data_IF_876024898842
#
_entry.id   IF_876024898842
#
_cell.length_a   1.000
_cell.length_b   1.000
_cell.length_c   1.000
_cell.angle_alpha   90.00
_cell.angle_beta   90.00
_cell.angle_gamma   90.00
#
_symmetry.space_group_name_H-M   'P 1'
#
loop_
_entity.id
_entity.type
_entity.pdbx_description
1 polymer ?
#
# COMPACT_ATOMS: atom_id res chain seq x y z
N UNK A 1 -18.70 -14.71 -14.18
CA UNK A 1 -17.03 -14.07 -13.53
C UNK A 1 -17.22 -12.77 -12.80
N UNK A 2 -16.60 -12.46 -11.66
CA UNK A 2 -16.64 -10.90 -10.95
C UNK A 2 -15.89 -10.15 -12.01
N UNK A 3 -16.37 -9.01 -12.23
CA UNK A 3 -15.43 -7.74 -13.26
C UNK A 3 -14.79 -7.23 -11.87
N UNK A 4 -13.60 -7.09 -11.89
CA UNK A 4 -12.72 -5.86 -11.15
C UNK A 4 -12.98 -4.75 -10.98
N UNK A 5 -13.51 -4.20 -11.79
CA UNK A 5 -13.88 -2.65 -11.99
C UNK A 5 -14.73 -2.63 -11.39
N UNK A 6 -16.21 -3.20 -11.47
CA UNK A 6 -17.19 -3.02 -10.75
C UNK A 6 -17.33 -3.47 -9.25
N UNK A 7 -16.08 -4.31 -8.69
CA UNK A 7 -15.72 -4.82 -7.58
C UNK A 7 -15.39 -3.45 -6.38
N UNK A 8 -13.91 -3.40 -7.53
CA UNK A 8 -13.71 -1.62 -6.62
C UNK A 8 -14.46 -0.64 -6.63
N UNK A 9 -15.38 -0.43 -6.89
CA UNK A 9 -16.04 0.76 -7.54
C UNK A 9 -17.27 0.63 -6.29
N UNK A 10 -18.26 -0.78 -6.15
CA UNK A 10 -18.73 -1.14 -4.71
C UNK A 10 -18.25 -0.97 -3.65
N UNK A 11 -16.26 -1.14 -3.35
CA UNK A 11 -15.33 -1.20 -2.18
C UNK A 11 -15.07 0.03 -1.94
N UNK A 12 -14.91 1.23 -2.37
CA UNK A 12 -14.62 2.62 -2.51
C UNK A 12 -15.74 3.05 -2.60
N UNK A 13 -17.12 2.47 -2.23
CA UNK A 13 -18.40 3.46 -2.00
C UNK A 13 -18.61 3.39 -0.39
N UNK A 14 -18.26 2.41 -0.30
CA UNK A 14 -18.15 1.66 1.32
C UNK A 14 -17.16 1.26 1.98
N UNK A 15 -16.29 2.49 2.29
CA UNK A 15 -14.68 1.56 2.65
C UNK A 15 -15.06 1.08 3.80
N UNK A 16 -16.03 1.41 5.30
CA UNK A 16 -15.92 1.03 6.48
C UNK A 16 -16.30 -0.55 6.46
N UNK A 17 -17.19 -0.73 5.84
CA UNK A 17 -17.16 -2.21 5.80
C UNK A 17 -16.15 -3.28 4.75
N UNK A 18 -15.31 -2.51 4.10
CA UNK A 18 -14.52 -3.26 3.28
C UNK A 18 -13.27 -3.42 3.65
N UNK A 19 -12.83 -2.58 4.40
CA UNK A 19 -11.75 -1.98 4.69
C UNK A 19 -11.90 -1.96 6.20
N UNK A 20 -10.95 -1.97 7.09
CA UNK A 20 -10.35 -2.11 8.08
C UNK A 20 -10.13 -0.47 8.57
N UNK A 21 -10.78 0.05 8.16
CA UNK A 21 -10.81 1.71 8.55
C UNK A 21 -10.75 2.56 9.89
N UNK A 22 -11.47 1.97 10.71
CA UNK A 22 -11.18 2.21 12.07
C UNK A 22 -9.58 2.41 12.83
N UNK A 23 -8.93 0.88 12.02
CA UNK A 23 -7.22 0.95 12.62
C UNK A 23 -6.22 1.19 12.09
N UNK A 24 -6.88 1.79 10.79
CA UNK A 24 -6.29 2.57 9.32
C UNK A 24 -5.79 4.03 9.94
N UNK A 25 -7.23 4.87 10.66
CA UNK A 25 -7.62 5.56 11.11
C UNK A 25 -6.49 6.09 12.62
N UNK A 26 -6.61 4.97 13.07
CA UNK A 26 -6.07 5.18 14.16
C UNK A 26 -4.89 5.23 14.51
N UNK A 27 -4.29 4.13 13.57
CA UNK A 27 -2.61 4.64 13.18
C UNK A 27 -2.24 5.47 12.19
N UNK A 28 -2.82 6.58 11.86
CA UNK A 28 -2.51 8.08 11.51
C UNK A 28 -2.76 7.56 9.66
N UNK A 29 -3.35 6.95 9.43
CA UNK A 29 -3.70 6.92 7.85
C UNK A 29 -4.31 7.59 7.33
N UNK A 30 -4.45 8.49 6.46
CA UNK A 30 -5.58 8.90 5.56
C UNK A 30 -5.71 8.65 4.47
N UNK A 31 -7.41 8.82 4.31
CA UNK A 31 -7.55 8.25 2.62
C UNK A 31 -7.27 9.62 1.76
N UNK A 32 -7.18 9.00 0.91
CA UNK A 32 -6.80 10.08 -0.46
C UNK A 32 -7.25 9.40 -1.69
N UNK A 33 -7.49 10.15 -2.78
CA UNK A 33 -7.61 9.91 -4.12
C UNK A 33 -6.41 10.33 -4.78
N UNK A 34 -5.86 9.66 -6.01
CA UNK A 34 -5.07 9.43 -7.14
C UNK A 34 -5.10 10.41 -7.88
N UNK A 35 -4.28 11.54 -8.15
CA UNK A 35 -4.97 12.61 -9.17
C UNK A 35 -4.61 12.01 -10.79
N UNK A 36 -3.47 11.28 -10.78
CA UNK A 36 -3.60 10.45 -11.81
C UNK A 36 -4.64 9.44 -12.18
N UNK A 37 -4.91 8.05 -11.62
CA UNK A 37 -5.88 7.23 -11.89
C UNK A 37 -7.36 7.33 -11.19
N UNK A 38 -7.61 8.26 -10.63
CA UNK A 38 -8.63 8.44 -9.71
C UNK A 38 -9.17 7.52 -8.59
N UNK A 39 -8.63 6.40 -8.17
CA UNK A 39 -8.31 5.46 -7.28
C UNK A 39 -7.69 5.78 -6.00
N UNK A 40 -8.68 5.95 -5.16
CA UNK A 40 -8.80 5.96 -3.29
C UNK A 40 -7.32 4.46 -2.97
N UNK A 41 -6.80 5.53 -2.05
CA UNK A 41 -5.12 5.23 -1.40
C UNK A 41 -5.04 5.41 -0.13
N UNK A 42 -4.43 4.84 0.94
CA UNK A 42 -4.30 5.15 1.86
C UNK A 42 -3.07 5.54 2.64
N UNK A 43 -2.36 6.84 3.18
CA UNK A 43 -0.74 7.02 3.49
C UNK A 43 -1.40 7.81 4.30
N UNK A 44 0.13 8.00 5.16
CA UNK A 44 0.29 8.81 6.57
C UNK A 44 1.16 9.97 6.29
N UNK A 45 1.02 9.95 5.27
CA UNK A 45 1.89 11.19 4.06
C UNK A 45 0.45 12.32 3.78
N UNK A 46 0.27 13.47 4.39
CA UNK A 46 -0.63 14.29 3.89
C UNK A 46 -0.08 15.07 2.67
N UNK A 47 0.93 15.65 2.23
CA UNK A 47 1.82 15.69 1.13
C UNK A 47 1.35 15.06 -0.14
N UNK A 48 0.94 13.79 -0.21
CA UNK A 48 1.08 12.24 -1.05
C UNK A 48 -0.07 12.73 -1.97
N UNK A 49 0.13 12.73 -3.19
CA UNK A 49 -1.24 13.46 -4.17
C UNK A 49 -1.26 11.87 -5.12
N UNK A 50 -0.27 10.99 -5.13
CA UNK A 50 0.08 9.87 -6.39
C UNK A 50 0.12 8.53 -5.79
N UNK A 51 -0.82 7.78 -6.14
CA UNK A 51 -0.61 6.31 -5.23
C UNK A 51 1.05 5.68 -5.15
N UNK A 52 0.99 4.47 -5.05
CA UNK A 52 2.07 3.79 -4.83
C UNK A 52 2.69 2.80 -6.55
N UNK A 53 1.46 3.02 -7.48
CA UNK A 53 1.82 2.58 -8.60
C UNK A 53 3.13 3.08 -9.19
N UNK A 54 3.86 2.88 -9.93
CA UNK A 54 4.94 3.28 -10.99
C UNK A 54 4.10 4.23 -11.90
N UNK A 55 3.25 3.76 -12.47
CA UNK A 55 2.70 4.42 -13.81
C UNK A 55 1.78 5.63 -13.33
N UNK A 56 1.84 5.68 -12.19
CA UNK A 56 1.38 6.80 -11.28
C UNK A 56 2.19 7.91 -10.67
N UNK A 57 3.19 7.70 -10.25
CA UNK A 57 4.30 7.87 -9.60
C UNK A 57 5.47 8.15 -10.11
N UNK A 58 5.73 8.05 -11.58
CA UNK A 58 6.59 8.33 -12.32
C UNK A 58 8.06 6.99 -12.44
N UNK A 59 8.25 6.64 -11.07
CA UNK A 59 8.68 5.27 -11.23
C UNK A 59 8.94 4.76 -10.21
N UNK A 60 10.28 3.74 -10.08
CA UNK A 60 10.68 2.98 -8.70
C UNK A 60 10.78 3.36 -7.86
N UNK A 61 10.78 4.39 -6.52
CA UNK A 61 12.04 5.32 -6.09
C UNK A 61 12.98 4.59 -5.15
N UNK A 62 13.30 3.18 -5.29
CA UNK A 62 14.02 2.97 -4.12
C UNK A 62 15.18 2.00 -5.10
N UNK A 63 14.69 2.60 -6.21
CA UNK A 63 16.35 2.25 -7.32
C UNK A 63 17.52 3.20 -6.40
N UNK A 64 18.53 2.81 -6.22
CA UNK A 64 19.39 3.48 -5.56
C UNK A 64 18.89 4.30 -4.41
N UNK A 65 18.44 4.14 -3.99
CA UNK A 65 17.62 4.93 -2.84
C UNK A 65 16.76 3.81 -1.77
N UNK A 66 17.40 2.63 -1.61
CA UNK A 66 16.84 2.03 -0.64
C UNK A 66 15.98 2.46 0.68
N UNK A 67 15.09 2.05 0.87
CA UNK A 67 14.14 2.35 2.28
C UNK A 67 14.90 0.80 3.44
N UNK A 68 14.80 0.35 3.09
CA UNK A 68 15.22 -0.86 3.84
C UNK A 68 16.51 -0.36 4.78
N UNK A 69 16.35 -0.59 6.28
CA UNK A 69 17.68 -0.03 7.15
C UNK A 69 18.92 -1.15 6.88
N UNK A 70 18.31 -2.24 6.64
CA UNK A 70 19.48 -3.73 6.48
C UNK A 70 19.55 -3.96 5.42
N UNK A 71 20.87 -4.18 4.54
CA UNK A 71 20.83 -5.04 3.40
C UNK A 71 21.04 -6.49 3.76
N UNK A 72 19.85 -6.77 3.11
CA UNK A 72 19.98 -8.58 3.07
C UNK A 72 20.11 -9.02 2.06
N UNK A 73 20.48 -10.40 2.24
CA UNK A 73 21.08 -11.11 1.20
C UNK A 73 19.90 -12.10 0.99
N UNK A 74 19.48 -13.11 -0.37
CA UNK A 74 18.64 -14.33 -0.58
C UNK A 74 18.47 -15.19 0.85
N UNK A 75 19.34 -16.11 1.21
CA UNK A 75 19.04 -16.21 2.21
C UNK A 75 19.04 -15.76 4.15
N UNK A 76 19.37 -14.96 4.12
CA UNK A 76 19.18 -14.10 5.26
C UNK A 76 17.99 -13.52 5.53
N UNK A 77 17.56 -13.25 4.13
CA UNK A 77 16.15 -12.24 4.01
C UNK A 77 15.01 -13.52 4.49
N UNK A 78 15.31 -14.77 3.86
CA UNK A 78 14.49 -16.09 4.61
C UNK A 78 14.42 -16.47 5.84
N UNK A 79 15.59 -15.96 6.54
CA UNK A 79 15.81 -16.40 7.99
C UNK A 79 15.07 -15.30 8.75
N UNK A 80 15.27 -14.05 8.97
CA UNK A 80 14.54 -13.08 9.20
C UNK A 80 13.46 -13.21 8.80
N UNK A 81 12.12 -13.53 7.98
CA UNK A 81 10.98 -13.96 7.90
C UNK A 81 10.43 -15.34 8.31
N UNK A 82 11.16 -16.44 8.29
CA UNK A 82 11.12 -17.43 9.45
C UNK A 82 10.99 -16.49 10.74
N UNK A 83 12.02 -16.65 11.68
CA UNK A 83 12.33 -15.71 12.92
C UNK A 83 11.30 -14.69 13.39
N UNK A 84 10.76 -13.70 12.39
CA UNK A 84 9.73 -13.04 12.69
C UNK A 84 7.99 -13.51 12.73
N UNK A 85 7.95 -14.81 12.39
CA UNK A 85 7.14 -15.75 12.45
C UNK A 85 5.65 -15.50 11.47
N UNK A 86 6.19 -14.74 10.15
CA UNK A 86 5.54 -14.78 8.93
C UNK A 86 5.62 -16.50 8.60
N UNK A 87 5.03 -17.34 9.24
CA UNK A 87 4.31 -18.44 8.62
C UNK A 87 3.10 -18.51 9.05
N UNK A 88 2.09 -18.55 8.01
CA UNK A 88 0.38 -18.79 8.05
C UNK A 88 1.01 -21.08 7.98
#
# INVERSE_FOLDING_TARGET
MLDKKALRQKFSKSPEEYFAVKVLKDEGFIRKKCQNCNLFFWSTDENRNYCGNPSCSGAYNFIGKTPALHKLGYIELWQCLRDLGIRQ
#
